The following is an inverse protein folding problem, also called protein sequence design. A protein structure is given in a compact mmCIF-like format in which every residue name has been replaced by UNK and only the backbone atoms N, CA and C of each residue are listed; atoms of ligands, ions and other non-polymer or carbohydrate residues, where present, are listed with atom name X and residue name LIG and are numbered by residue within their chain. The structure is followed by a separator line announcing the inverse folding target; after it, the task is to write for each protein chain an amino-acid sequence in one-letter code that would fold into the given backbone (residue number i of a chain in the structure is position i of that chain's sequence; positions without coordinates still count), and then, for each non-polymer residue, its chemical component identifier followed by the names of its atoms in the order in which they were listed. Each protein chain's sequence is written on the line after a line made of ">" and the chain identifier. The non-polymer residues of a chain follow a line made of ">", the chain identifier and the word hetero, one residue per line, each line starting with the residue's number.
data_IF_821572237529
#
_entry.id   IF_821572237529
#
_cell.length_a   1.000
_cell.length_b   1.000
_cell.length_c   1.000
_cell.angle_alpha   90.00
_cell.angle_beta   90.00
_cell.angle_gamma   90.00
#
_symmetry.space_group_name_H-M   'P 1'
#
loop_
_entity.id
_entity.type
_entity.pdbx_description
1 polymer ?
#
# COMPACT_ATOMS: atom_id res chain seq x y z
N UNK A 1 -12.29 26.92 -10.34
CA UNK A 1 -11.64 27.14 -8.54
C UNK A 1 -12.02 25.68 -8.14
N UNK A 2 -12.75 24.54 -8.58
CA UNK A 2 -12.99 23.56 -7.74
C UNK A 2 -11.69 22.44 -7.55
N UNK A 3 -11.72 22.03 -8.76
CA UNK A 3 -10.11 21.31 -9.16
C UNK A 3 -8.95 22.14 -7.95
N UNK A 4 -8.60 23.54 -8.12
CA UNK A 4 -7.48 23.89 -7.24
C UNK A 4 -7.95 23.60 -5.36
N UNK A 5 -9.27 24.20 -4.64
CA UNK A 5 -9.30 23.66 -3.74
C UNK A 5 -9.23 21.58 -3.52
N UNK A 6 -9.39 21.16 -4.34
CA UNK A 6 -9.41 19.51 -4.18
C UNK A 6 -7.99 19.35 -4.02
N UNK A 7 -7.60 20.23 -4.88
CA UNK A 7 -6.10 19.71 -4.97
C UNK A 7 -5.08 20.22 -3.61
N UNK A 8 -5.70 21.08 -3.30
CA UNK A 8 -5.10 21.75 -1.72
C UNK A 8 -5.97 20.91 -0.45
N UNK A 9 -6.41 20.55 -0.82
CA UNK A 9 -6.84 19.26 0.35
C UNK A 9 -6.51 18.20 0.24
N UNK A 10 -5.77 17.46 -0.91
CA UNK A 10 -5.31 16.47 -0.83
C UNK A 10 -4.08 17.05 -0.50
N UNK A 11 -3.44 18.14 -0.83
CA UNK A 11 -1.90 17.91 -0.73
C UNK A 11 -1.97 18.08 0.89
N UNK A 12 -2.74 18.92 2.01
CA UNK A 12 -2.90 19.24 3.09
C UNK A 12 -3.30 18.05 3.91
N UNK A 13 -4.03 17.08 3.16
CA UNK A 13 -4.20 15.39 4.22
C UNK A 13 -2.67 14.51 4.14
N UNK A 14 -2.38 14.58 2.64
CA UNK A 14 -1.39 14.07 2.99
C UNK A 14 0.08 14.51 3.32
N UNK A 15 0.47 15.83 3.30
CA UNK A 15 1.43 16.41 4.27
C UNK A 15 1.06 16.20 5.54
N UNK A 16 -0.78 16.11 6.21
CA UNK A 16 -0.86 15.73 7.53
C UNK A 16 -0.30 14.55 7.71
N UNK A 17 -0.70 13.47 7.33
CA UNK A 17 -0.45 12.00 7.28
C UNK A 17 1.11 11.54 7.44
N UNK A 18 1.93 12.56 6.34
CA UNK A 18 3.17 12.40 6.29
C UNK A 18 3.94 12.85 7.45
N UNK A 19 3.34 13.89 8.45
CA UNK A 19 3.84 14.78 9.57
C UNK A 19 3.81 13.99 10.78
N UNK A 20 2.39 13.09 10.43
CA UNK A 20 2.07 12.43 11.75
C UNK A 20 2.64 10.98 11.31
N UNK A 21 3.63 10.42 10.64
CA UNK A 21 4.22 9.30 10.53
C UNK A 21 5.71 9.85 10.93
N UNK A 22 6.01 11.07 10.45
CA UNK A 22 7.35 11.47 11.26
C UNK A 22 7.86 11.71 12.42
N UNK A 23 6.15 12.15 12.97
CA UNK A 23 6.31 12.17 14.21
C UNK A 23 6.01 10.96 15.24
N UNK A 24 5.39 9.85 14.98
CA UNK A 24 5.59 8.51 15.05
C UNK A 24 7.08 7.97 15.31
N UNK A 25 7.56 8.04 13.84
CA UNK A 25 8.84 7.35 14.16
C UNK A 25 9.86 8.43 14.64
N UNK A 26 9.55 9.63 14.61
CA UNK A 26 10.37 10.59 16.15
C UNK A 26 10.52 9.82 17.47
N UNK A 27 9.17 9.71 18.16
CA UNK A 27 8.61 8.95 19.18
C UNK A 27 9.56 7.24 18.91
N UNK A 28 8.88 6.66 18.46
CA UNK A 28 9.21 5.32 18.28
C UNK A 28 10.84 5.08 18.19
N UNK A 29 11.31 6.41 17.76
CA UNK A 29 13.23 6.12 17.50
C UNK A 29 13.70 6.88 19.32
N UNK A 30 12.91 7.81 19.67
CA UNK A 30 13.33 7.95 21.04
C UNK A 30 13.30 7.27 22.02
N UNK A 31 12.41 6.58 22.59
CA UNK A 31 11.87 5.77 23.16
C UNK A 31 11.88 4.07 23.65
N UNK A 32 12.61 3.41 22.20
CA UNK A 32 12.30 1.99 22.30
C UNK A 32 12.93 0.95 22.67
N UNK A 33 14.32 0.81 22.57
CA UNK A 33 14.78 0.16 22.89
C UNK A 33 16.43 0.04 22.79
N UNK A 34 16.87 -0.81 22.98
CA UNK A 34 18.89 -1.24 23.11
C UNK A 34 19.83 -0.84 21.59
N UNK A 35 19.62 -0.47 20.59
CA UNK A 35 20.08 -0.13 19.80
C UNK A 35 19.47 1.39 18.87
N UNK A 36 20.29 2.74 19.07
CA UNK A 36 20.40 3.65 18.61
C UNK A 36 19.59 3.85 16.90
N UNK A 37 18.48 4.46 16.27
CA UNK A 37 18.35 4.43 15.28
C UNK A 37 19.50 5.69 14.49
N UNK A 38 19.62 5.37 13.21
CA UNK A 38 20.86 6.52 13.05
C UNK A 38 19.68 7.83 12.45
N UNK A 39 18.54 7.98 13.25
CA UNK A 39 17.76 9.12 12.30
C UNK A 39 18.69 10.31 12.69
N UNK A 40 20.04 10.93 13.17
CA UNK A 40 20.44 11.67 12.38
C UNK A 40 21.14 11.66 11.09
N UNK A 41 21.65 10.80 10.51
CA UNK A 41 21.75 10.44 9.04
C UNK A 41 20.98 10.44 8.36
N UNK A 42 19.44 10.30 8.61
CA UNK A 42 18.64 10.05 7.97
C UNK A 42 17.89 11.01 7.91
N UNK A 43 17.85 11.81 8.85
CA UNK A 43 17.21 13.70 8.72
C UNK A 43 18.09 14.44 7.86
N UNK A 44 19.66 14.30 8.12
CA UNK A 44 20.72 15.29 7.78
C UNK A 44 20.46 14.73 5.76
N UNK A 45 19.91 13.65 5.38
CA UNK A 45 19.75 13.44 4.29
C UNK A 45 18.05 13.61 3.62
N UNK A 46 17.05 14.33 4.54
CA UNK A 46 16.02 14.42 4.21
C UNK A 46 15.84 15.89 3.73
N UNK A 47 16.06 16.55 2.68
CA UNK A 47 15.81 18.00 1.82
C UNK A 47 14.18 17.61 2.28
N UNK A 48 14.18 19.24 2.27
CA UNK A 48 12.87 19.82 2.38
C UNK A 48 12.34 20.39 1.00
N UNK A 49 13.26 19.90 -0.03
CA UNK A 49 13.02 20.40 -1.60
C UNK A 49 12.76 19.02 -1.91
N UNK A 50 13.22 18.18 -1.72
CA UNK A 50 12.59 16.60 -2.16
C UNK A 50 11.27 15.99 -1.33
N UNK A 51 11.12 16.13 -0.08
CA UNK A 51 9.64 16.07 0.76
C UNK A 51 8.51 16.93 -0.41
N UNK A 52 9.00 18.11 -1.00
CA UNK A 52 7.76 18.80 -1.64
C UNK A 52 7.74 18.19 -2.79
N UNK A 53 9.16 17.57 -3.41
CA UNK A 53 8.71 17.20 -4.80
C UNK A 53 7.91 15.95 -5.02
N UNK A 54 8.68 15.17 -3.68
CA UNK A 54 7.37 13.74 -3.75
C UNK A 54 6.30 13.99 -3.28
N UNK A 55 5.72 15.37 -2.47
CA UNK A 55 4.33 15.93 -2.16
C UNK A 55 3.95 15.94 -3.62
N UNK A 56 4.70 16.41 -4.53
CA UNK A 56 3.77 16.96 -5.42
C UNK A 56 3.56 15.78 -6.56
N UNK A 57 4.40 14.82 -7.15
CA UNK A 57 4.47 13.83 -7.44
C UNK A 57 3.60 13.14 -7.13
N UNK A 58 3.16 12.81 -6.03
CA UNK A 58 1.88 12.12 -4.81
C UNK A 58 0.84 12.87 -5.49
N UNK A 59 0.35 13.95 -5.24
CA UNK A 59 -0.39 15.30 -5.93
C UNK A 59 -0.85 14.88 -7.68
N UNK A 60 -0.44 14.24 -8.43
CA UNK A 60 -0.46 14.36 -9.92
C UNK A 60 -0.75 12.82 -10.09
N UNK A 61 0.43 11.63 -9.50
CA UNK A 61 -0.36 10.29 -9.31
C UNK A 61 -1.68 10.39 -9.06
N UNK A 62 -2.21 11.21 -7.69
CA UNK A 62 -3.79 11.04 -7.32
C UNK A 62 -4.28 11.53 -8.17
N UNK A 63 -4.37 12.70 -9.18
CA UNK A 63 -5.02 13.10 -10.14
C UNK A 63 -5.01 12.47 -10.99
N UNK A 64 -4.30 11.76 -11.51
CA UNK A 64 -4.03 11.12 -12.93
C UNK A 64 -4.72 9.35 -12.55
N UNK A 65 -4.82 8.82 -11.01
CA UNK A 65 -5.21 7.94 -10.77
C UNK A 65 -6.73 8.24 -10.93
N UNK A 66 -7.95 9.44 -10.29
CA UNK A 66 -8.73 10.08 -10.55
C UNK A 66 -9.33 10.34 -11.94
N UNK A 67 -8.07 10.89 -12.93
CA UNK A 67 -8.84 11.04 -14.59
C UNK A 67 -8.99 9.76 -14.98
N UNK A 68 -8.00 8.23 -14.39
CA UNK A 68 -8.04 7.18 -15.43
C UNK A 68 -9.00 6.49 -14.47
N UNK A 69 -9.82 6.28 -13.27
CA UNK A 69 -10.85 5.91 -12.30
C UNK A 69 -12.30 6.58 -13.56
N UNK A 70 -12.03 8.01 -13.57
CA UNK A 70 -13.44 8.30 -14.19
C UNK A 70 -14.53 7.49 -15.14
N UNK A 71 -13.66 7.15 -16.46
CA UNK A 71 -14.62 6.33 -17.04
C UNK A 71 -14.43 4.16 -16.65
N UNK A 72 -14.50 4.17 -15.46
CA UNK A 72 -14.26 2.77 -14.94
C UNK A 72 -15.86 3.04 -14.29
N UNK A 73 -16.09 1.91 -14.15
CA UNK A 73 -17.82 1.45 -13.15
C UNK A 73 -17.25 1.92 -12.34
N UNK A 74 -18.60 2.13 -11.14
CA UNK A 74 -18.39 2.64 -9.55
C UNK A 74 -17.64 1.34 -8.71
N UNK A 75 -18.25 0.20 -9.19
CA UNK A 75 -18.01 -1.09 -9.05
C UNK A 75 -16.46 -1.38 -9.12
N UNK A 76 -15.72 -1.49 -9.80
CA UNK A 76 -14.30 -1.70 -9.70
C UNK A 76 -13.46 -0.26 -9.60
N UNK A 77 -13.77 0.54 -9.76
CA UNK A 77 -13.46 2.00 -9.08
C UNK A 77 -13.32 1.62 -7.24
N UNK A 78 -14.28 1.40 -6.90
CA UNK A 78 -14.42 1.12 -5.22
C UNK A 78 -13.74 -0.36 -5.39
N UNK A 79 -13.39 -0.82 -5.78
CA UNK A 79 -12.45 -2.37 -5.73
C UNK A 79 -10.87 -2.02 -5.82
N UNK A 80 -10.92 -0.87 -6.76
CA UNK A 80 -9.13 -0.45 -7.01
C UNK A 80 -8.88 0.74 -5.71
N UNK A 81 -9.77 2.04 -5.27
CA UNK A 81 -9.47 2.80 -4.68
C UNK A 81 -9.64 2.01 -2.90
N UNK A 82 -10.61 0.93 -2.82
CA UNK A 82 -10.75 0.17 -1.21
C UNK A 82 -9.34 -0.99 -1.93
N UNK A 83 -9.03 -1.29 -2.96
CA UNK A 83 -7.41 -2.05 -3.07
C UNK A 83 -6.28 -1.02 -2.46
N UNK A 84 -6.35 -0.18 -2.95
CA UNK A 84 -5.08 0.85 -2.58
C UNK A 84 -4.72 1.04 -0.84
N UNK A 85 -5.91 1.77 -0.33
CA UNK A 85 -6.28 2.09 1.06
C UNK A 85 -5.64 0.55 1.72
N UNK A 86 -6.22 -0.75 1.42
CA UNK A 86 -5.55 -1.42 2.23
C UNK A 86 -4.56 -2.52 1.99
N UNK A 87 -4.36 -2.15 0.52
CA UNK A 87 -2.80 -2.73 0.22
C UNK A 87 -2.03 -1.58 1.21
N UNK A 88 -1.95 -0.71 1.28
CA UNK A 88 -0.93 0.37 1.67
C UNK A 88 -1.07 -0.24 3.27
N UNK A 89 -1.59 -0.17 3.95
CA UNK A 89 -2.44 -0.43 5.37
C UNK A 89 -1.67 -1.83 5.69
N UNK A 90 -1.36 -3.04 4.56
CA UNK A 90 -1.51 -3.85 5.27
C UNK A 90 0.34 -4.14 4.94
N UNK A 91 1.01 -3.16 4.51
CA UNK A 91 2.34 -3.23 4.72
C UNK A 91 2.77 -2.99 6.19
N UNK A 92 2.11 -1.68 6.56
CA UNK A 92 2.48 -1.62 8.18
C UNK A 92 1.83 -2.34 8.94
N UNK A 93 0.71 -3.20 9.10
CA UNK A 93 -0.18 -4.06 9.84
C UNK A 93 0.87 -5.64 10.16
N UNK A 94 0.44 -5.96 8.91
CA UNK A 94 0.95 -7.13 8.36
C UNK A 94 2.51 -7.42 8.20
N UNK A 95 3.28 -6.98 7.06
CA UNK A 95 4.30 -7.18 6.40
C UNK A 95 5.54 -6.70 7.69
N UNK A 96 5.31 -4.94 8.15
CA UNK A 96 6.48 -4.45 9.21
C UNK A 96 6.19 -5.01 10.16
N UNK A 97 4.84 -5.40 10.94
CA UNK A 97 5.03 -6.28 12.33
C UNK A 97 5.39 -8.09 12.40
N UNK A 98 5.57 -8.42 11.37
CA UNK A 98 6.21 -9.62 10.76
C UNK A 98 7.39 -9.42 11.03
N UNK A 99 8.23 -8.40 10.37
CA UNK A 99 9.65 -7.83 10.45
C UNK A 99 10.12 -7.53 11.76
N UNK A 100 9.00 -6.77 12.38
CA UNK A 100 8.98 -6.45 14.00
C UNK A 100 8.79 -7.59 14.94
N UNK A 101 8.77 -8.60 14.28
CA UNK A 101 8.53 -9.67 15.33
C UNK A 101 9.84 -10.49 15.46
N UNK A 102 9.85 -10.68 13.87
CA UNK A 102 11.05 -11.40 14.14
C UNK A 102 12.27 -10.84 14.14
N UNK A 103 12.73 -9.35 14.54
CA UNK A 103 13.91 -8.56 15.07
C UNK A 103 13.77 -9.01 16.09
N UNK A 104 12.29 -8.88 16.74
CA UNK A 104 12.60 -9.13 18.58
C UNK A 104 12.67 -10.48 19.20
N UNK A 105 12.37 -11.83 18.51
CA UNK A 105 12.04 -12.94 18.81
C UNK A 105 13.07 -13.85 18.28
N UNK A 106 13.66 -13.53 17.34
CA UNK A 106 14.93 -14.28 16.64
C UNK A 106 16.15 -13.38 16.20
N UNK A 107 16.02 -12.13 16.27
CA UNK A 107 17.22 -11.53 15.79
C UNK A 107 17.39 -11.11 14.46
N UNK A 108 16.38 -11.67 13.70
CA UNK A 108 16.31 -12.54 12.13
C UNK A 108 17.01 -10.84 11.76
N UNK A 109 16.13 -9.67 11.93
CA UNK A 109 16.29 -8.45 11.55
C UNK A 109 17.29 -7.80 12.08
N UNK A 110 18.30 -7.14 11.72
CA UNK A 110 19.64 -6.76 12.47
C UNK A 110 19.33 -5.67 13.16
N UNK A 111 18.27 -4.86 12.49
CA UNK A 111 18.47 -2.99 12.55
C UNK A 111 17.10 -2.65 12.79
N UNK A 112 16.58 -2.37 14.07
CA UNK A 112 15.26 -1.43 13.72
C UNK A 112 14.99 -0.89 13.14
N UNK A 113 15.49 0.17 12.66
CA UNK A 113 15.34 1.20 11.48
C UNK A 113 15.35 0.98 9.93
N UNK A 114 15.34 0.03 9.80
CA UNK A 114 15.00 -0.53 8.49
C UNK A 114 13.90 -0.05 7.62
N UNK A 115 12.42 0.59 8.24
CA UNK A 115 11.90 1.27 7.85
C UNK A 115 11.92 2.68 7.81
N UNK A 116 12.78 3.37 8.05
CA UNK A 116 13.54 4.35 7.36
C UNK A 116 14.48 4.53 6.88
N UNK A 117 15.40 3.70 6.86
CA UNK A 117 16.53 3.52 6.00
C UNK A 117 15.78 3.93 4.40
N UNK A 118 16.72 4.53 3.63
CA UNK A 118 16.30 5.08 2.56
C UNK A 118 16.51 3.86 1.50
N UNK A 119 15.42 3.43 0.70
CA UNK A 119 15.25 2.28 -0.14
C UNK A 119 16.42 2.49 -1.06
N UNK A 120 16.99 1.47 -1.15
CA UNK A 120 18.69 1.27 -1.98
C UNK A 120 18.63 1.62 -3.50
N UNK A 121 19.65 1.81 -4.35
CA UNK A 121 19.46 2.49 -5.80
C UNK A 121 19.37 1.29 -6.69
N UNK A 122 19.42 -0.18 -5.95
CA UNK A 122 18.99 -0.91 -7.36
C UNK A 122 17.49 -1.06 -7.78
N UNK A 123 16.57 -0.22 -7.54
CA UNK A 123 15.77 -0.17 -7.76
C UNK A 123 15.65 0.99 -9.15
N UNK A 124 15.70 0.45 -10.34
CA UNK A 124 15.48 1.19 -11.92
C UNK A 124 14.47 1.91 -11.60
N UNK A 125 13.45 2.25 -10.84
CA UNK A 125 12.39 3.24 -10.48
C UNK A 125 13.20 4.58 -9.46
N UNK A 126 13.43 5.97 -10.23
CA UNK A 126 14.27 6.67 -9.93
C UNK A 126 13.24 7.82 -9.01
N UNK A 127 11.90 7.04 -9.31
CA UNK A 127 10.95 8.11 -8.38
C UNK A 127 10.73 7.59 -6.45
N UNK A 128 11.69 6.10 -6.64
CA UNK A 128 11.39 5.59 -5.35
C UNK A 128 12.97 5.64 -4.43
N UNK A 129 13.98 6.14 -5.14
CA UNK A 129 15.37 5.72 -4.66
C UNK A 129 15.47 7.10 -3.55
N UNK A 130 16.09 6.47 -2.80
CA UNK A 130 15.98 7.38 -1.53
C UNK A 130 14.59 7.85 -0.44
N UNK A 131 14.03 7.29 -0.91
CA UNK A 131 12.94 7.66 -0.08
C UNK A 131 13.02 6.48 1.02
N UNK A 132 12.15 6.70 1.99
CA UNK A 132 12.33 6.01 3.24
C UNK A 132 11.37 4.67 3.13
N UNK A 133 12.19 3.62 3.15
CA UNK A 133 11.46 1.98 2.84
C UNK A 133 10.26 1.92 3.60
N UNK A 134 9.62 2.31 4.29
CA UNK A 134 8.34 1.96 4.72
C UNK A 134 7.45 2.96 3.48
N UNK A 135 7.74 4.00 3.09
CA UNK A 135 6.48 4.74 2.14
C UNK A 135 6.90 4.33 1.31
N UNK A 136 7.99 3.65 0.09
CA UNK A 136 8.08 3.08 -0.77
C UNK A 136 7.20 2.11 -0.66
N UNK A 137 7.23 0.83 0.52
CA UNK A 137 6.44 -0.08 0.29
C UNK A 137 5.52 -0.10 0.55
N UNK A 138 4.80 1.13 1.16
CA UNK A 138 2.97 1.61 1.13
C UNK A 138 2.80 2.03 -0.27
N UNK A 139 3.64 2.86 -0.91
CA UNK A 139 3.38 3.20 -2.27
C UNK A 139 3.06 1.61 -3.14
N UNK A 140 4.08 0.76 -2.94
CA UNK A 140 3.79 -0.40 -3.88
C UNK A 140 2.51 -1.31 -3.36
N UNK A 141 2.69 -1.23 -2.07
CA UNK A 141 1.33 -2.03 -2.12
C UNK A 141 0.04 -1.20 -1.66
N UNK A 142 -0.30 -0.11 -1.43
CA UNK A 142 -0.92 0.51 -2.59
C UNK A 142 -1.45 -0.42 -3.93
N UNK A 143 -0.32 0.14 -4.62
CA UNK A 143 -0.40 -0.08 -6.42
C UNK A 143 -1.05 -1.63 -6.18
N UNK A 144 -0.05 -2.69 -5.81
CA UNK A 144 -0.09 -3.85 -5.47
C UNK A 144 -1.97 -4.35 -4.91
N UNK A 145 -2.19 -3.72 -3.87
CA UNK A 145 -3.55 -3.95 -3.71
C UNK A 145 -4.49 -3.27 -4.39
N UNK A 146 -4.57 -2.25 -4.75
CA UNK A 146 -5.21 -2.28 -6.07
C UNK A 146 -5.68 -2.82 -7.14
N UNK A 147 -4.41 -3.55 -8.04
CA UNK A 147 -4.61 -4.70 -8.67
C UNK A 147 -5.15 -5.84 -8.30
N UNK A 148 -4.93 -6.04 -6.81
CA UNK A 148 -5.45 -7.85 -6.31
C UNK A 148 -6.72 -7.82 -6.04
N UNK A 149 -7.33 -6.41 -5.79
CA UNK A 149 -8.55 -6.04 -5.64
C UNK A 149 -9.32 -6.31 -6.64
N UNK A 150 -8.39 -6.23 -7.72
CA UNK A 150 -9.12 -6.25 -9.17
C UNK A 150 -9.48 -7.55 -9.50
N UNK A 151 -8.30 -8.66 -9.25
CA UNK A 151 -7.69 -9.71 -9.67
C UNK A 151 -8.93 -10.73 -8.65
N UNK A 152 -9.49 -10.23 -7.27
CA UNK A 152 -10.43 -11.13 -6.19
C UNK A 152 -11.72 -10.67 -7.25
N UNK A 153 -11.98 -9.84 -7.51
CA UNK A 153 -13.27 -9.18 -8.80
C UNK A 153 -13.92 -10.31 -9.66
N UNK A 154 -12.47 -10.42 -10.27
CA UNK A 154 -12.18 -11.39 -11.29
C UNK A 154 -12.68 -12.70 -11.28
N UNK A 155 -11.85 -13.28 -9.78
CA UNK A 155 -11.53 -14.87 -9.73
C UNK A 155 -12.97 -14.64 -8.50
N UNK A 156 -13.95 -14.57 -9.19
CA UNK A 156 -15.50 -15.55 -8.65
C UNK A 156 -15.18 -16.36 -7.65
N UNK A 157 -14.51 -17.88 -7.55
CA UNK A 157 -14.46 -19.09 -7.35
C UNK A 157 -13.32 -19.53 -6.25
N UNK A 158 -12.21 -18.03 -6.04
CA UNK A 158 -11.35 -18.76 -5.11
C UNK A 158 -11.12 -18.53 -3.89
N UNK A 159 -10.99 -19.40 -3.01
CA UNK A 159 -11.04 -18.59 -1.89
C UNK A 159 -9.76 -17.09 -1.29
N UNK A 160 -10.57 -16.08 -1.36
CA UNK A 160 -9.62 -15.26 -1.72
C UNK A 160 -8.67 -14.71 -0.63
N UNK A 161 -8.45 -15.30 0.71
CA UNK A 161 -7.44 -15.50 1.36
C UNK A 161 -6.26 -16.23 0.91
N UNK A 162 -6.76 -17.05 0.63
CA UNK A 162 -5.61 -17.94 -0.47
C UNK A 162 -4.93 -17.28 -1.53
N UNK A 163 -5.83 -16.85 -2.53
CA UNK A 163 -5.38 -16.05 -3.56
C UNK A 163 -4.63 -15.00 -3.40
N UNK A 164 -4.98 -14.09 -1.79
CA UNK A 164 -4.16 -13.08 -1.51
C UNK A 164 -2.70 -13.00 -1.24
N UNK A 165 -2.99 -15.00 -0.31
CA UNK A 165 -1.65 -15.49 0.22
C UNK A 165 -0.99 -15.90 -0.95
N UNK A 166 -1.09 -16.61 -2.20
CA UNK A 166 -0.48 -16.72 -3.19
C UNK A 166 0.15 -15.94 -3.74
N UNK A 167 -0.50 -14.56 -4.07
CA UNK A 167 -0.23 -13.53 -5.20
C UNK A 167 1.08 -12.92 -4.48
N UNK A 168 0.56 -12.51 -2.97
CA UNK A 168 1.97 -12.29 -2.03
C UNK A 168 3.54 -13.43 -2.41
N UNK A 169 2.77 -14.37 -1.66
CA UNK A 169 4.02 -15.61 -1.56
C UNK A 169 4.80 -15.50 -3.16
N UNK A 170 4.01 -15.48 -4.07
CA UNK A 170 5.01 -15.74 -5.70
C UNK A 170 4.98 -14.37 -5.71
N UNK A 171 4.13 -13.14 -6.08
CA UNK A 171 3.89 -12.09 -6.95
C UNK A 171 4.63 -11.81 -6.37
N UNK A 172 5.02 -11.17 -4.77
CA UNK A 172 5.17 -9.93 -4.33
C UNK A 172 6.88 -10.12 -4.07
N UNK A 173 6.80 -12.09 -3.42
CA UNK A 173 8.13 -12.32 -3.58
C UNK A 173 9.21 -12.74 -4.78
N UNK A 174 8.87 -12.10 -6.00
CA UNK A 174 9.29 -12.56 -7.47
C UNK A 174 9.83 -10.86 -7.18
N UNK A 175 8.57 -10.01 -7.36
CA UNK A 175 9.02 -8.54 -7.76
C UNK A 175 10.03 -7.97 -6.48
N UNK A 176 10.11 -8.46 -4.94
CA UNK A 176 11.23 -7.92 -4.20
C UNK A 176 12.21 -8.10 -5.08
N UNK A 177 12.44 -9.57 -5.15
CA UNK A 177 13.90 -9.57 -5.77
C UNK A 177 14.54 -8.61 -7.31
N UNK A 178 13.76 -7.97 -7.49
CA UNK A 178 13.78 -6.31 -8.89
C UNK A 178 14.02 -5.53 -7.94
N UNK A 179 12.69 -5.22 -6.93
CA UNK A 179 12.36 -3.76 -6.75
C UNK A 179 12.71 -3.72 -5.25
N UNK A 180 12.86 -4.83 -4.37
CA UNK A 180 12.78 -4.33 -2.40
C UNK A 180 13.95 -5.41 -2.12
N UNK A 181 15.16 -4.52 -1.00
CA UNK A 181 15.81 -5.12 -0.51
C UNK A 181 15.25 -4.46 0.99
N UNK A 182 15.30 -5.31 1.92
CA UNK A 182 14.94 -4.41 3.21
C UNK A 182 16.61 -4.86 3.85
N UNK A 183 17.47 -3.49 4.11
CA UNK A 183 18.66 -3.20 4.63
C UNK A 183 19.26 -3.72 5.30
N UNK A 184 20.00 -4.60 5.00
CA UNK A 184 20.56 -5.55 6.18
C UNK A 184 20.28 -6.65 6.30
N UNK A 185 18.99 -7.05 5.82
CA UNK A 185 18.59 -8.42 6.08
C UNK A 185 18.33 -9.02 5.23
N UNK A 186 19.34 -10.39 4.95
CA UNK A 186 19.70 -11.12 4.16
C UNK A 186 18.93 -12.54 4.16
N UNK A 187 17.95 -12.62 4.11
CA UNK A 187 17.13 -14.09 4.11
C UNK A 187 16.70 -14.38 3.10
N UNK A 188 16.87 -16.15 3.32
CA UNK A 188 16.82 -17.02 1.96
C UNK A 188 15.05 -16.82 1.79
N UNK A 189 14.88 -16.94 0.87
CA UNK A 189 13.62 -17.28 -0.40
C UNK A 189 12.56 -17.61 0.19
N UNK A 190 12.53 -18.47 1.17
CA UNK A 190 11.15 -19.01 1.55
C UNK A 190 10.90 -18.17 2.15
N UNK A 191 11.43 -17.91 3.35
CA UNK A 191 11.38 -16.47 4.42
C UNK A 191 10.22 -15.36 3.90
N UNK A 192 10.78 -14.68 2.90
CA UNK A 192 10.07 -13.80 2.07
C UNK A 192 9.24 -14.28 1.29
N UNK A 193 8.85 -15.71 0.98
CA UNK A 193 7.24 -16.54 0.65
C UNK A 193 6.53 -16.21 2.02
N UNK A 194 7.05 -16.70 3.11
CA UNK A 194 6.12 -16.52 4.28
C UNK A 194 5.93 -14.83 4.94
N UNK A 195 6.71 -14.12 4.44
CA UNK A 195 6.15 -12.59 4.78
C UNK A 195 5.52 -12.00 3.52
N UNK A 196 5.76 -12.30 2.61
CA UNK A 196 5.30 -11.37 1.64
C UNK A 196 3.94 -12.08 1.05
N UNK A 197 3.51 -13.61 1.90
CA UNK A 197 2.16 -14.48 1.70
C UNK A 197 1.39 -13.72 2.38
N UNK A 198 2.33 -13.53 3.82
CA UNK A 198 1.20 -12.71 4.78
C UNK A 198 0.70 -11.25 5.01
N UNK A 199 1.88 -10.73 4.02
CA UNK A 199 1.09 -9.15 3.40
C UNK A 199 0.19 -9.66 2.44
N UNK A 200 0.51 -10.22 1.20
CA UNK A 200 -0.89 -10.43 0.51
C UNK A 200 -2.21 -11.35 0.77
N UNK A 201 -2.12 -11.58 2.15
CA UNK A 201 -3.38 -12.58 3.05
C UNK A 201 -3.75 -11.44 3.96
N UNK A 202 -3.09 -10.51 4.51
CA UNK A 202 -3.16 -9.07 5.34
C UNK A 202 -3.93 -8.22 4.50
N UNK A 203 -3.47 -8.13 3.51
CA UNK A 203 -4.23 -7.05 2.32
C UNK A 203 -5.50 -7.73 1.70
N UNK A 204 -5.85 -8.87 1.69
CA UNK A 204 -7.58 -9.40 1.49
C UNK A 204 -8.16 -9.13 2.70
N UNK A 205 -7.95 -9.85 3.66
CA UNK A 205 -8.03 -10.04 4.92
C UNK A 205 -8.89 -8.40 5.55
N UNK A 206 -8.17 -7.03 4.98
CA UNK A 206 -8.52 -6.08 5.31
C UNK A 206 -9.53 -5.45 4.29
N UNK A 207 -9.54 -6.05 2.78
CA UNK A 207 -10.53 -5.74 1.94
C UNK A 207 -11.95 -6.52 2.31
N UNK A 208 -11.73 -7.02 2.90
CA UNK A 208 -13.24 -8.14 3.33
C UNK A 208 -14.76 -7.16 3.53
N UNK A 209 -14.24 -6.21 4.62
CA UNK A 209 -15.61 -5.29 4.96
C UNK A 209 -16.23 -4.63 3.41
N UNK A 210 -14.89 -4.04 2.63
CA UNK A 210 -15.50 -3.54 1.28
C UNK A 210 -16.10 -4.30 0.46
N UNK A 211 -16.38 -5.41 0.63
CA UNK A 211 -17.45 -6.16 -0.08
C UNK A 211 -17.00 -5.76 -1.56
N UNK A 212 -15.42 -6.02 -1.68
CA UNK A 212 -15.09 -5.55 -3.46
C UNK A 212 -15.41 -7.01 -4.06
N UNK A 213 -16.57 -7.98 -3.83
CA UNK A 213 -16.29 -9.28 -4.55
C UNK A 213 -17.42 -8.54 -5.89
N UNK A 214 -17.39 -8.39 -7.09
CA UNK A 214 -18.50 -8.56 -8.11
C UNK A 214 -19.49 -9.15 -8.05
N UNK A 215 -19.44 -10.39 -7.39
CA UNK A 215 -20.94 -11.19 -6.91
C UNK A 215 -21.74 -10.29 -6.93
N UNK A 216 -21.99 -8.90 -5.65
CA UNK A 216 -22.86 -8.23 -5.04
C UNK A 216 -23.76 -7.65 -5.76
N UNK A 217 -23.18 -6.64 -6.80
CA UNK A 217 -23.65 -6.09 -7.96
C UNK A 217 -24.27 -7.41 -8.81
N UNK A 218 -23.94 -7.98 -8.98
CA UNK A 218 -24.99 -8.99 -10.28
C UNK A 218 -26.22 -9.87 -9.31
N UNK A 219 -26.33 -10.37 -7.90
CA UNK A 219 -27.51 -10.28 -7.59
C UNK A 219 -28.19 -9.04 -7.44
N UNK A 220 -28.06 -7.77 -6.82
CA UNK A 220 -28.64 -6.98 -7.07
C UNK A 220 -29.48 -5.93 -8.16
N UNK A 221 -28.79 -7.22 -9.44
CA UNK A 221 -29.71 -6.10 -10.89
C UNK A 221 -30.76 -7.61 -10.65
N UNK A 222 -30.48 -8.82 -10.21
CA UNK A 222 -31.49 -9.92 -10.49
C UNK A 222 -32.93 -9.87 -9.21
N UNK A 223 -32.05 -9.01 -8.28
CA UNK A 223 -33.18 -9.14 -7.13
C UNK A 223 -33.90 -7.83 -7.06
N UNK A 224 -33.38 -6.53 -8.12
CA UNK A 224 -34.28 -5.50 -8.01
C UNK A 224 -34.60 -5.03 -9.73
N UNK A 225 -35.80 -5.93 -10.33
CA UNK A 225 -35.47 -5.75 -11.94
C UNK A 225 -36.41 -4.45 -12.11
N UNK A 226 -36.93 -4.03 -11.25
CA UNK A 226 -38.01 -3.51 -11.15
C UNK A 226 -37.32 -1.72 -11.46
N UNK A 227 -36.36 -1.57 -11.41
CA UNK A 227 -35.76 0.10 -11.27
C UNK A 227 -35.04 0.05 -12.52
N UNK A 228 -34.73 -0.88 -13.14
CA UNK A 228 -34.24 -0.78 -14.72
C UNK A 228 -35.64 -0.50 -15.52
N UNK A 229 -36.88 -0.73 -15.06
CA UNK A 229 -37.93 -0.62 -15.79
C UNK A 229 -38.68 1.00 -15.54
N UNK A 230 -37.97 1.63 -14.79
CA UNK A 230 -38.55 2.93 -13.86
C UNK A 230 -37.37 4.11 -15.12
N UNK A 231 -36.59 3.68 -15.31
CA UNK A 231 -35.88 4.23 -16.41
C UNK A 231 -35.98 4.33 -17.37
N UNK A 232 -36.67 3.36 -18.42
CA UNK A 232 -37.10 3.27 -19.76
C UNK A 232 -38.62 4.04 -19.94
N UNK A 233 -39.56 4.51 -19.18
CA UNK A 233 -40.55 4.88 -19.43
C UNK A 233 -40.74 6.66 -18.54
N UNK A 234 -39.51 7.50 -19.20
CA UNK A 234 -39.24 8.24 -18.75
C UNK A 234 -38.23 9.21 -20.11
N UNK A 235 -39.11 9.15 -21.34
CA UNK A 235 -39.05 9.63 -22.69
C UNK A 235 -39.89 10.44 -22.99
#
# INVERSE_FOLDING_TARGET
>A
MFGVRLLLRAAWRGAFVAASFYLIAKVMAGRGGTSPLPLEQAFAQASFERLGEVAVHGALAAMLLICLLRPIPAGPCRAISGGLVMGAAAVVVFHQSTLFVLHQTAGLVPVRGFLFAPMHVLAEMPILAGMPSLYALMLLGGALGGLLALLLRLALVLPDLLVGWLVGALGFTWLQRWFITVPGFDAEWWQWVVINGGWGWGAVFLMRPLALRGGEDLHREFEEPQHAMEGAGRK
#
